data_IF_591726729868
#
_entry.id   IF_591726729868
#
_cell.length_a   1.000
_cell.length_b   1.000
_cell.length_c   1.000
_cell.angle_alpha   90.00
_cell.angle_beta   90.00
_cell.angle_gamma   90.00
#
_symmetry.space_group_name_H-M   'P 1'
#
loop_
_entity.id
_entity.type
_entity.pdbx_description
1 polymer ?
#
# COMPACT_ATOMS: atom_id res chain seq x y z
N UNK A 1 19.69 8.05 30.18
CA UNK A 1 19.65 6.55 30.36
C UNK A 1 17.95 7.19 30.52
N UNK A 2 17.00 7.23 30.21
CA UNK A 2 15.48 7.56 30.24
C UNK A 2 14.45 7.28 28.95
N UNK A 3 14.70 5.42 29.01
CA UNK A 3 13.82 5.04 27.90
C UNK A 3 12.10 5.48 28.50
N UNK A 4 11.95 6.40 27.44
CA UNK A 4 10.63 6.63 27.45
C UNK A 4 9.97 5.51 26.74
N UNK A 5 9.04 4.72 27.49
CA UNK A 5 8.21 3.15 26.91
C UNK A 5 7.07 3.92 25.93
N UNK A 6 7.04 4.19 24.95
CA UNK A 6 5.90 4.71 24.24
C UNK A 6 5.04 3.87 24.69
N UNK A 7 3.97 3.59 25.30
CA UNK A 7 2.78 2.77 25.59
C UNK A 7 1.97 2.53 24.09
N UNK A 8 2.59 1.52 23.60
CA UNK A 8 1.96 1.52 22.45
C UNK A 8 0.15 0.73 22.31
N UNK A 9 -0.27 1.45 22.24
CA UNK A 9 -2.16 1.21 22.30
C UNK A 9 -2.04 0.41 20.85
N UNK A 10 -2.38 -0.96 21.22
CA UNK A 10 -2.39 -2.15 20.53
C UNK A 10 -3.89 -1.89 19.87
N UNK A 11 -4.86 -1.74 18.53
CA UNK A 11 -5.35 -1.33 18.54
C UNK A 11 -6.08 -2.93 18.50
N UNK A 12 -7.75 -3.06 19.35
CA UNK A 12 -8.21 -3.71 18.97
C UNK A 12 -8.58 -4.82 18.05
N UNK A 13 -8.39 -5.64 17.27
CA UNK A 13 -9.66 -6.23 16.13
C UNK A 13 -8.74 -6.68 15.15
N UNK A 14 -8.99 -7.48 13.94
CA UNK A 14 -7.77 -7.86 13.20
C UNK A 14 -6.91 -6.94 12.46
N UNK A 15 -5.51 -7.43 12.82
CA UNK A 15 -4.52 -6.80 12.24
C UNK A 15 -4.31 -6.43 10.88
N UNK A 16 -4.82 -6.76 10.04
CA UNK A 16 -4.52 -6.53 8.62
C UNK A 16 -5.69 -5.56 8.26
N UNK A 17 -6.79 -5.58 8.43
CA UNK A 17 -8.06 -4.88 8.67
C UNK A 17 -7.53 -3.31 9.28
N UNK A 18 -6.91 -3.37 10.28
CA UNK A 18 -6.05 -2.22 11.03
C UNK A 18 -4.87 -1.90 10.00
N UNK A 19 -4.40 -2.36 9.68
CA UNK A 19 -3.17 -1.72 8.48
C UNK A 19 -3.74 -1.90 7.45
N UNK A 20 -4.69 -2.48 6.77
CA UNK A 20 -5.33 -1.61 5.28
C UNK A 20 -6.03 -0.06 5.35
N UNK A 21 -6.63 -0.32 6.55
CA UNK A 21 -7.04 1.07 7.26
C UNK A 21 -6.21 2.31 7.72
N UNK A 22 -5.24 2.15 7.45
CA UNK A 22 -4.00 3.39 8.06
C UNK A 22 -3.49 3.14 6.21
N UNK A 23 -2.81 2.03 6.09
CA UNK A 23 -2.41 2.45 4.51
C UNK A 23 -2.94 2.71 3.28
N UNK A 24 -4.18 1.64 3.40
CA UNK A 24 -5.62 1.94 2.22
C UNK A 24 -5.72 3.48 1.84
N UNK A 25 -5.50 4.55 3.21
CA UNK A 25 -5.62 5.97 2.78
C UNK A 25 -4.61 6.29 2.37
N UNK A 26 -4.80 6.79 1.12
CA UNK A 26 -3.09 8.02 -0.13
C UNK A 26 -2.89 8.69 0.58
N UNK A 27 -3.37 9.66 1.65
CA UNK A 27 -2.54 10.64 2.27
C UNK A 27 -1.21 10.06 2.67
N UNK A 28 -1.87 9.12 3.44
CA UNK A 28 -0.75 8.42 4.73
C UNK A 28 0.47 7.46 3.60
N UNK A 29 0.54 6.97 2.44
CA UNK A 29 0.99 6.83 1.47
C UNK A 29 2.42 7.95 0.61
N UNK A 30 1.27 8.80 0.81
CA UNK A 30 1.86 10.33 0.07
C UNK A 30 3.48 10.72 1.12
N UNK A 31 2.88 10.65 2.35
CA UNK A 31 3.24 11.07 3.56
C UNK A 31 4.20 10.09 4.04
N UNK A 32 4.01 8.76 3.52
CA UNK A 32 5.54 7.89 3.96
C UNK A 32 6.56 8.21 2.75
N UNK A 33 5.99 7.99 1.53
CA UNK A 33 6.94 8.53 0.62
C UNK A 33 7.24 9.07 0.74
N UNK A 34 7.00 10.65 1.21
CA UNK A 34 7.76 11.56 1.63
C UNK A 34 9.05 12.29 2.58
N UNK A 35 8.64 11.05 3.64
CA UNK A 35 9.24 10.53 4.45
C UNK A 35 10.58 9.93 4.30
N UNK A 36 10.33 9.08 3.28
CA UNK A 36 11.86 8.12 2.64
C UNK A 36 12.50 9.11 1.35
N UNK A 37 11.89 10.17 0.89
CA UNK A 37 12.74 10.94 0.40
C UNK A 37 13.06 12.43 1.40
N UNK A 38 13.06 12.06 2.12
CA UNK A 38 13.53 13.15 3.65
C UNK A 38 13.03 14.26 4.04
N UNK A 39 11.78 14.77 3.49
CA UNK A 39 10.77 15.66 4.01
C UNK A 39 10.58 15.10 5.08
N UNK A 40 10.85 15.68 6.45
CA UNK A 40 10.40 14.87 7.75
C UNK A 40 10.33 16.50 8.89
N UNK A 41 9.93 17.49 8.26
CA UNK A 41 9.33 18.34 9.12
C UNK A 41 7.86 19.35 8.71
N UNK A 42 7.09 19.27 9.25
CA UNK A 42 5.58 19.30 8.95
C UNK A 42 4.91 20.38 8.29
N UNK A 43 5.92 21.80 7.73
CA UNK A 43 5.70 22.48 6.95
C UNK A 43 5.97 22.19 5.63
N UNK A 44 6.98 21.28 5.73
CA UNK A 44 7.62 20.65 4.14
C UNK A 44 6.86 19.70 4.02
N UNK A 45 5.93 18.54 4.54
CA UNK A 45 4.94 18.16 4.06
C UNK A 45 4.03 18.70 3.50
N UNK A 46 3.69 19.89 4.82
CA UNK A 46 1.88 20.79 3.99
C UNK A 46 1.92 21.00 3.06
N UNK A 47 3.28 22.05 2.44
CA UNK A 47 3.60 22.55 1.32
C UNK A 47 3.69 21.51 0.12
N UNK A 48 4.77 20.48 0.18
CA UNK A 48 4.82 19.46 -0.89
C UNK A 48 3.44 18.64 -1.09
N UNK A 49 2.78 18.38 -0.06
CA UNK A 49 1.42 17.78 -0.28
C UNK A 49 0.35 18.54 -1.08
N UNK A 50 0.17 19.74 -0.48
CA UNK A 50 -0.90 20.72 -0.82
C UNK A 50 -2.12 20.24 0.27
N UNK A 51 -2.05 19.48 1.42
CA UNK A 51 -2.29 18.61 2.45
C UNK A 51 -3.09 19.79 3.12
N UNK A 52 -4.76 20.21 3.65
CA UNK A 52 -5.35 20.48 4.58
C UNK A 52 -4.26 20.32 6.02
N UNK A 53 -4.26 21.25 6.77
CA UNK A 53 -3.48 21.40 8.41
C UNK A 53 -4.18 19.97 9.14
N UNK A 54 -5.75 20.16 8.98
CA UNK A 54 -6.47 19.24 9.74
C UNK A 54 -6.35 17.75 9.97
N UNK A 55 -5.97 17.50 8.47
CA UNK A 55 -5.47 16.37 7.73
C UNK A 55 -4.10 15.95 7.71
N UNK A 56 -3.25 16.49 7.58
CA UNK A 56 -1.97 16.16 7.80
C UNK A 56 -2.08 15.56 9.40
N UNK A 57 -2.24 16.48 10.17
CA UNK A 57 -1.91 16.53 11.39
C UNK A 57 -2.52 14.86 12.36
N UNK A 58 -4.23 14.97 11.59
CA UNK A 58 -4.35 13.74 11.92
C UNK A 58 -3.88 12.46 11.31
N UNK A 59 -3.47 12.03 10.08
CA UNK A 59 -2.32 10.98 9.71
C UNK A 59 -1.04 10.89 10.11
N UNK A 60 -0.68 12.05 10.51
CA UNK A 60 0.59 11.83 11.41
C UNK A 60 0.47 11.44 12.69
N UNK A 61 -0.43 11.86 13.11
CA UNK A 61 -1.00 11.25 14.86
C UNK A 61 -1.56 9.61 15.18
N UNK A 62 -2.03 9.10 14.12
CA UNK A 62 -2.22 7.79 13.33
C UNK A 62 -0.97 7.08 13.16
N UNK A 63 -0.14 7.43 12.20
CA UNK A 63 1.13 7.10 12.33
C UNK A 63 1.77 6.89 13.53
N UNK A 64 2.21 8.31 14.07
CA UNK A 64 2.88 7.83 15.52
C UNK A 64 1.97 6.80 16.44
N UNK A 65 0.78 6.91 16.43
CA UNK A 65 0.33 5.66 17.48
C UNK A 65 0.28 4.69 16.87
N UNK A 66 0.24 4.09 15.65
CA UNK A 66 0.63 3.04 15.15
C UNK A 66 1.80 2.53 14.79
N UNK A 67 3.15 3.28 15.50
CA UNK A 67 4.52 3.41 15.57
C UNK A 67 4.96 2.70 14.09
N UNK A 68 4.46 3.38 13.00
CA UNK A 68 5.53 4.17 12.11
C UNK A 68 6.21 5.27 12.12
N UNK A 69 5.74 6.10 13.26
CA UNK A 69 6.67 7.22 13.36
C UNK A 69 6.51 8.07 14.32
N UNK A 70 8.23 8.43 14.60
CA UNK A 70 8.13 8.95 16.14
C UNK A 70 9.00 10.54 15.40
N UNK A 71 8.31 11.18 16.55
CA UNK A 71 8.49 12.59 16.92
C UNK A 71 9.59 13.25 17.60
N UNK A 72 10.64 13.72 16.68
CA UNK A 72 12.01 13.85 17.31
C UNK A 72 11.81 15.21 17.91
N UNK A 73 12.58 15.90 18.61
CA UNK A 73 12.72 17.17 18.93
C UNK A 73 14.37 17.26 17.81
N UNK A 74 14.08 18.46 17.05
CA UNK A 74 15.39 19.33 16.80
C UNK A 74 15.65 20.99 16.86
N UNK A 75 17.00 21.22 17.25
CA UNK A 75 16.94 22.92 17.67
C UNK A 75 16.92 23.11 16.50
N UNK A 76 16.32 24.44 15.93
CA UNK A 76 16.10 25.33 15.12
C UNK A 76 15.72 26.84 16.12
N UNK A 77 17.29 27.04 15.77
CA UNK A 77 17.97 28.67 16.80
C UNK A 77 17.13 28.66 18.10
N UNK A 78 16.56 29.41 18.79
CA UNK A 78 16.26 29.15 20.02
C UNK A 78 14.86 28.30 20.26
N UNK A 79 14.33 27.93 19.33
CA UNK A 79 13.32 27.34 19.46
C UNK A 79 13.43 25.33 19.33
N UNK A 80 12.68 24.50 20.16
CA UNK A 80 12.39 23.02 19.84
C UNK A 80 11.48 23.05 18.63
N UNK A 81 12.00 22.56 18.12
CA UNK A 81 10.91 22.53 16.86
C UNK A 81 10.81 20.80 16.67
N UNK A 82 10.23 20.28 15.80
CA UNK A 82 10.36 17.98 15.65
C UNK A 82 9.53 18.18 14.05
N UNK A 83 10.40 17.07 14.21
CA UNK A 83 10.73 16.44 12.92
C UNK A 83 10.04 14.90 13.14
N UNK A 84 9.61 14.15 12.18
CA UNK A 84 8.55 13.06 11.97
C UNK A 84 9.71 12.05 11.25
N UNK A 85 10.38 11.00 11.78
CA UNK A 85 11.04 10.30 11.57
C UNK A 85 10.46 8.43 11.30
N UNK A 86 10.86 8.05 10.38
CA UNK A 86 10.45 6.72 10.17
C UNK A 86 10.98 5.55 11.49
N UNK A 87 10.56 5.02 11.77
CA UNK A 87 10.62 4.18 13.14
C UNK A 87 11.02 2.26 11.69
N UNK A 88 11.66 1.55 12.66
CA UNK A 88 11.96 0.20 12.14
C UNK A 88 10.80 -0.20 11.47
N UNK A 89 9.68 0.03 12.27
CA UNK A 89 8.58 -0.52 11.48
C UNK A 89 7.95 0.22 10.14
N UNK A 90 8.19 1.60 10.42
CA UNK A 90 8.01 2.45 9.20
C UNK A 90 9.06 2.42 7.86
N UNK A 91 10.08 2.08 8.68
CA UNK A 91 11.16 1.15 7.86
C UNK A 91 10.75 -0.01 6.52
N UNK A 92 10.38 -0.64 7.22
CA UNK A 92 9.64 -2.26 6.44
C UNK A 92 8.60 -1.88 5.73
N UNK A 93 7.93 -0.44 5.49
CA UNK A 93 6.90 -0.59 4.71
C UNK A 93 7.71 0.12 3.25
N UNK A 94 9.24 0.27 3.26
CA UNK A 94 9.50 0.52 1.63
C UNK A 94 9.56 -0.03 0.31
N UNK A 95 9.02 -1.78 0.91
CA UNK A 95 8.82 -2.33 -0.59
C UNK A 95 7.44 -2.15 -0.54
N UNK A 96 6.31 -1.79 0.01
CA UNK A 96 5.32 -1.79 -0.41
C UNK A 96 5.17 -0.47 -1.37
N UNK A 97 6.04 0.69 -1.09
CA UNK A 97 6.00 1.65 -2.17
C UNK A 97 6.47 1.23 -3.36
N UNK A 98 7.68 0.61 -3.49
CA UNK A 98 8.42 0.24 -4.47
C UNK A 98 7.36 -0.81 -5.60
N UNK A 99 6.43 -1.54 -4.76
CA UNK A 99 5.43 -2.50 -5.26
C UNK A 99 4.39 -1.60 -6.17
N UNK A 100 4.18 -0.45 -5.09
CA UNK A 100 3.00 0.91 -5.87
C UNK A 100 3.92 1.02 -7.26
N UNK A 101 5.26 1.91 -6.64
CA UNK A 101 5.66 2.35 -8.12
C UNK A 101 6.39 1.83 -9.27
N UNK A 102 6.28 0.47 -9.19
CA UNK A 102 6.98 -0.56 -9.85
C UNK A 102 5.47 -0.93 -10.68
N UNK A 103 4.46 -1.38 -10.29
CA UNK A 103 3.10 -1.21 -10.77
C UNK A 103 2.51 -0.02 -11.73
N UNK A 104 2.40 0.60 -11.18
CA UNK A 104 2.25 2.10 -12.18
C UNK A 104 3.03 2.45 -13.11
N UNK A 105 4.09 1.99 -13.11
CA UNK A 105 5.16 2.41 -13.90
C UNK A 105 4.77 1.55 -15.32
N UNK A 106 4.44 -0.01 -15.09
CA UNK A 106 4.40 -1.26 -15.99
C UNK A 106 3.00 -0.93 -16.55
N UNK A 107 1.63 -0.72 -15.46
CA UNK A 107 0.88 -1.35 -16.17
C UNK A 107 -0.54 0.37 -15.98
N UNK A 108 0.48 1.46 -16.05
CA UNK A 108 -0.96 2.77 -15.83
C UNK A 108 0.07 3.54 -17.43
N UNK A 109 -0.49 3.89 -18.20
CA UNK A 109 -0.07 4.89 -19.22
C UNK A 109 0.62 5.90 -19.16
N UNK A 110 1.83 5.93 -19.80
CA UNK A 110 2.43 6.85 -19.90
C UNK A 110 3.17 7.10 -18.75
N UNK A 111 3.33 6.73 -17.91
CA UNK A 111 3.96 6.71 -16.63
C UNK A 111 5.73 5.97 -16.75
N UNK A 112 5.55 4.68 -17.68
CA UNK A 112 6.91 4.81 -18.30
C UNK A 112 8.21 5.70 -18.00
N UNK A 113 7.79 6.46 -18.96
CA UNK A 113 8.36 7.67 -19.49
C UNK A 113 8.80 8.66 -18.32
N UNK A 114 7.62 8.81 -17.38
CA UNK A 114 8.12 9.60 -16.33
C UNK A 114 8.84 9.52 -14.56
N UNK A 115 8.11 8.07 -14.54
CA UNK A 115 8.79 7.07 -13.36
C UNK A 115 9.90 6.89 -13.62
N UNK A 116 11.03 7.62 -12.35
CA UNK A 116 12.68 6.56 -12.74
C UNK A 116 12.73 5.43 -12.41
N UNK A 117 13.90 4.85 -12.72
CA UNK A 117 14.06 3.63 -13.40
C UNK A 117 14.74 3.04 -11.56
N UNK A 118 14.68 1.87 -11.07
CA UNK A 118 15.25 1.18 -9.78
C UNK A 118 16.28 1.06 -10.51
N UNK A 119 17.37 0.95 -9.61
CA UNK A 119 18.91 0.35 -10.19
C UNK A 119 19.25 -0.35 -9.12
N UNK A 120 19.50 -1.82 -9.13
CA UNK A 120 20.07 -2.87 -8.27
C UNK A 120 21.68 -2.38 -8.15
N UNK A 121 22.23 -2.13 -7.13
CA UNK A 121 23.79 -1.29 -6.88
C UNK A 121 24.67 -2.70 -6.72
N UNK A 122 24.02 -3.99 -6.59
CA UNK A 122 24.94 -5.03 -6.59
C UNK A 122 25.42 -5.55 -8.36
N UNK A 123 24.26 -5.31 -9.06
CA UNK A 123 24.70 -5.95 -10.39
C UNK A 123 24.12 -4.51 -11.24
N UNK A 124 24.29 -3.09 -10.84
CA UNK A 124 24.25 -2.16 -11.55
C UNK A 124 23.05 -2.24 -12.69
N UNK A 125 22.22 -3.09 -12.80
CA UNK A 125 20.84 -3.08 -13.57
C UNK A 125 19.51 -2.65 -13.16
N UNK A 126 18.70 -2.25 -14.16
CA UNK A 126 17.48 -1.65 -13.66
C UNK A 126 16.82 -2.90 -13.90
N UNK A 127 15.64 -3.12 -12.75
CA UNK A 127 15.10 -4.15 -11.70
C UNK A 127 13.41 -3.39 -11.98
N UNK A 128 12.83 -4.71 -12.65
CA UNK A 128 11.60 -4.21 -12.13
C UNK A 128 11.06 -4.64 -10.77
N UNK A 129 11.74 -5.25 -9.67
CA UNK A 129 11.72 -5.24 -8.76
C UNK A 129 10.44 -6.37 -8.62
N UNK A 130 10.33 -7.78 -8.98
CA UNK A 130 9.00 -8.51 -8.45
C UNK A 130 9.32 -8.89 -7.17
N UNK A 131 7.71 -9.60 -7.00
CA UNK A 131 7.63 -10.36 -5.74
C UNK A 131 8.48 -11.74 -5.60
N UNK A 132 9.37 -11.44 -4.42
CA UNK A 132 9.65 -13.21 -4.36
C UNK A 132 9.62 -13.54 -2.60
N UNK A 133 9.21 -14.98 -2.44
CA UNK A 133 9.20 -15.64 -1.17
C UNK A 133 10.97 -15.61 -0.74
N UNK A 134 10.68 -15.04 0.59
CA UNK A 134 12.09 -15.19 1.42
C UNK A 134 11.97 -16.63 2.20
N UNK A 135 11.53 -17.84 1.82
CA UNK A 135 11.36 -19.08 2.77
C UNK A 135 12.38 -19.68 1.55
N UNK A 136 12.22 -19.42 -0.07
CA UNK A 136 12.70 -20.38 -0.60
C UNK A 136 13.47 -19.45 -1.67
N UNK A 137 13.56 -18.35 -1.31
CA UNK A 137 14.30 -17.00 -2.67
C UNK A 137 13.84 -17.27 -3.62
N UNK A 138 12.89 -17.90 -4.65
CA UNK A 138 12.10 -17.54 -6.35
C UNK A 138 11.01 -16.77 -6.38
N UNK A 139 11.08 -16.10 -6.81
CA UNK A 139 9.98 -14.97 -7.32
C UNK A 139 8.83 -15.63 -7.46
N UNK A 140 7.52 -14.95 -7.01
CA UNK A 140 6.29 -15.03 -6.59
C UNK A 140 4.90 -14.56 -7.08
N UNK A 141 4.65 -14.52 -8.34
CA UNK A 141 2.99 -14.38 -8.72
C UNK A 141 2.03 -14.50 -8.19
N UNK A 142 0.99 -13.47 -8.32
CA UNK A 142 -0.31 -13.33 -6.89
C UNK A 142 -0.99 -14.79 -7.51
N UNK A 143 -0.67 -15.55 -8.47
CA UNK A 143 -1.19 -17.09 -8.44
C UNK A 143 -0.68 -18.18 -8.29
N UNK A 144 0.72 -17.82 -7.51
CA UNK A 144 1.11 -18.63 -6.86
C UNK A 144 1.20 -18.96 -5.68
N UNK A 145 0.20 -18.01 -5.24
CA UNK A 145 -0.44 -17.77 -3.34
C UNK A 145 -1.80 -18.72 -3.05
N UNK A 146 -1.85 -19.15 -2.21
CA UNK A 146 -3.11 -19.80 -1.75
C UNK A 146 -3.45 -18.83 -0.64
N UNK A 147 -4.52 -18.18 -1.18
CA UNK A 147 -5.26 -16.85 0.89
C UNK A 147 -6.17 -18.02 1.13
N UNK A 148 -5.99 -18.32 2.83
CA UNK A 148 -7.00 -19.29 3.40
C UNK A 148 -7.49 -17.97 4.83
N UNK A 149 -8.93 -17.64 4.59
CA UNK A 149 -9.87 -17.14 5.37
C UNK A 149 -9.42 -18.34 6.65
N UNK A 150 -9.68 -17.84 7.52
CA UNK A 150 -9.81 -18.47 8.83
C UNK A 150 -11.29 -18.66 9.39
N UNK A 151 -11.78 -17.52 9.25
CA UNK A 151 -13.75 -17.16 9.61
C UNK A 151 -14.35 -16.42 8.34
N UNK A 152 -15.46 -16.94 8.09
CA UNK A 152 -16.23 -16.05 6.90
C UNK A 152 -16.40 -14.94 6.84
N UNK A 153 -16.17 -14.06 8.38
CA UNK A 153 -16.14 -12.53 8.80
C UNK A 153 -15.63 -11.67 7.99
N UNK A 154 -16.30 -10.81 7.29
CA UNK A 154 -15.97 -10.23 6.28
C UNK A 154 -14.81 -9.20 5.99
N UNK A 155 -13.84 -9.11 5.52
CA UNK A 155 -12.28 -8.24 5.59
C UNK A 155 -12.06 -7.18 5.81
N UNK A 156 -13.18 -5.98 6.13
CA UNK A 156 -13.65 -4.93 6.36
C UNK A 156 -15.20 -4.73 6.54
N UNK A 157 -15.54 -4.67 8.29
CA UNK A 157 -15.85 -4.15 8.58
C UNK A 157 -15.63 -2.65 9.12
N UNK A 158 -16.26 -1.41 8.63
CA UNK A 158 -16.03 0.03 7.95
C UNK A 158 -15.80 1.04 8.98
N UNK A 159 -14.61 1.27 9.65
CA UNK A 159 -14.49 2.90 10.04
C UNK A 159 -14.46 3.97 9.01
N UNK A 160 -15.38 5.10 9.23
CA UNK A 160 -14.63 5.93 8.35
C UNK A 160 -13.56 7.49 7.90
N UNK A 161 -12.80 6.90 7.70
CA UNK A 161 -11.82 7.89 6.70
C UNK A 161 -12.02 8.96 5.94
N UNK A 162 -11.57 10.04 6.15
CA UNK A 162 -11.73 10.87 5.78
C UNK A 162 -11.38 10.99 4.43
N UNK A 163 -12.06 11.13 2.92
CA UNK A 163 -11.96 11.22 1.93
C UNK A 163 -10.98 11.89 0.81
N UNK A 164 -10.26 11.41 0.71
CA UNK A 164 -9.17 12.41 -0.58
C UNK A 164 -10.21 12.51 -1.73
N UNK A 165 -9.92 13.87 -1.99
CA UNK A 165 -10.88 14.41 -3.03
C UNK A 165 -10.08 14.70 -4.52
N UNK A 166 -11.05 14.76 -5.19
CA UNK A 166 -10.89 15.02 -7.22
C UNK A 166 -9.38 16.50 -7.04
N UNK A 167 -10.03 17.25 -6.56
CA UNK A 167 -9.40 18.89 -6.43
C UNK A 167 -7.68 18.64 -5.93
N UNK A 168 -7.63 17.29 -4.69
CA UNK A 168 -6.48 16.97 -4.19
C UNK A 168 -5.56 16.46 -5.02
N UNK A 169 -6.26 15.22 -6.31
CA UNK A 169 -5.47 14.44 -6.99
C UNK A 169 -5.24 16.23 -8.38
N UNK A 170 -5.53 16.68 -8.55
CA UNK A 170 -5.48 17.84 -9.36
C UNK A 170 -4.66 18.69 -9.20
N UNK A 171 -3.99 18.71 -7.92
CA UNK A 171 -2.86 19.76 -7.02
C UNK A 171 -1.11 18.50 -7.11
N UNK A 172 -1.48 17.82 -7.26
CA UNK A 172 -0.50 16.25 -7.29
C UNK A 172 -0.34 16.42 -9.09
N UNK A 173 -0.97 16.21 -10.06
CA UNK A 173 -0.94 15.94 -11.26
C UNK A 173 0.71 16.31 -11.90
N UNK A 174 1.19 17.42 -11.62
CA UNK A 174 2.17 17.99 -11.91
C UNK A 174 3.87 17.28 -11.50
N UNK A 175 3.65 16.51 -10.07
CA UNK A 175 4.72 15.21 -9.68
C UNK A 175 4.22 14.51 -10.14
N UNK A 176 5.39 13.62 -11.14
CA UNK A 176 4.92 12.37 -11.34
C UNK A 176 5.55 11.41 -10.29
N UNK A 177 6.32 11.89 -8.86
CA UNK A 177 5.86 10.77 -8.09
C UNK A 177 5.08 10.92 -7.37
N UNK A 178 4.18 12.27 -7.09
CA UNK A 178 3.53 12.12 -6.50
C UNK A 178 1.98 11.94 -6.30
N UNK A 179 1.76 11.79 -8.18
CA UNK A 179 0.55 11.36 -8.72
C UNK A 179 0.15 10.47 -8.95
N UNK A 180 0.03 9.10 -8.35
CA UNK A 180 -0.55 7.72 -9.04
C UNK A 180 -2.03 7.84 -9.63
N UNK A 181 -2.37 7.52 -10.34
CA UNK A 181 -3.74 7.90 -10.69
C UNK A 181 -4.38 6.44 -10.54
N UNK A 182 -4.30 5.37 -10.96
CA UNK A 182 -4.40 3.99 -10.39
C UNK A 182 -4.17 3.77 -9.25
N UNK A 183 -2.96 3.73 -8.25
CA UNK A 183 -3.05 3.22 -6.95
C UNK A 183 -3.90 4.20 -6.36
N UNK A 184 -4.43 5.36 -6.94
CA UNK A 184 -5.40 5.93 -6.18
C UNK A 184 -7.00 5.78 -6.15
N UNK A 185 -7.28 4.77 -7.39
CA UNK A 185 -8.15 4.28 -7.48
C UNK A 185 -8.31 3.11 -6.42
N UNK A 186 -6.91 2.18 -6.49
CA UNK A 186 -7.29 1.05 -5.95
C UNK A 186 -7.13 1.28 -4.36
N UNK A 187 -6.04 1.79 -3.65
CA UNK A 187 -5.29 2.27 -3.07
C UNK A 187 -5.66 3.55 -2.12
N UNK A 188 -7.57 3.85 -2.58
CA UNK A 188 -8.13 5.44 -2.77
C UNK A 188 -9.02 5.49 -1.40
N UNK A 189 -9.80 4.14 -1.16
CA UNK A 189 -10.41 4.34 0.17
C UNK A 189 -10.37 2.74 0.53
N UNK A 190 -10.99 2.86 1.96
CA UNK A 190 -11.02 1.12 2.27
C UNK A 190 -11.97 0.56 1.33
N UNK A 191 -12.88 1.01 0.78
CA UNK A 191 -14.20 0.10 -0.19
C UNK A 191 -13.23 -0.24 -1.47
N UNK A 192 -12.21 0.67 -2.29
CA UNK A 192 -11.86 -0.35 -3.39
C UNK A 192 -10.58 -1.44 -3.07
N UNK A 193 -9.91 -1.00 -1.35
CA UNK A 193 -9.05 -1.80 -0.97
C UNK A 193 -9.83 -2.73 -0.79
N UNK A 194 -10.90 -3.01 -0.23
CA UNK A 194 -11.80 -3.92 0.32
C UNK A 194 -12.30 -4.84 -1.18
N UNK A 195 -12.41 -4.60 -2.35
CA UNK A 195 -12.83 -4.66 -3.57
C UNK A 195 -11.69 -5.55 -3.65
N UNK A 196 -10.55 -5.41 -3.92
CA UNK A 196 -9.35 -5.39 -4.52
C UNK A 196 -8.89 -6.95 -4.22
N UNK A 197 -9.02 -6.59 -2.37
CA UNK A 197 -8.77 -7.94 -1.76
C UNK A 197 -9.68 -8.79 -1.79
N UNK A 198 -11.13 -9.22 -1.49
CA UNK A 198 -12.41 -9.48 -1.79
C UNK A 198 -11.81 -10.60 -3.05
N UNK A 199 -11.95 -9.73 -4.27
CA UNK A 199 -11.75 -9.92 -5.59
C UNK A 199 -10.63 -10.88 -5.71
N UNK A 200 -9.34 -10.95 -5.23
CA UNK A 200 -8.28 -11.49 -4.91
C UNK A 200 -8.05 -12.86 -4.43
N UNK A 201 -9.23 -12.85 -3.02
CA UNK A 201 -9.21 -14.12 -2.16
C UNK A 201 -10.94 -15.04 -3.10
N UNK A 202 -11.20 -14.62 -4.26
CA UNK A 202 -11.97 -15.35 -5.45
C UNK A 202 -13.46 -14.86 -4.88
N UNK A 203 -13.85 -13.55 -4.35
CA UNK A 203 -15.09 -12.92 -4.78
C UNK A 203 -15.21 -12.23 -5.79
N UNK A 204 -16.73 -12.88 -6.93
CA UNK A 204 -16.40 -12.42 -8.34
C UNK A 204 -18.14 -11.75 -8.26
N UNK A 205 -19.19 -11.94 -7.44
CA UNK A 205 -20.27 -11.22 -7.69
C UNK A 205 -20.66 -10.18 -6.82
N UNK A 206 -21.74 -9.43 -7.40
CA UNK A 206 -22.17 -8.10 -6.56
C UNK A 206 -22.66 -8.68 -5.84
N UNK A 207 -23.55 -9.48 -5.17
CA UNK A 207 -23.86 -9.85 -4.02
C UNK A 207 -23.38 -10.04 -2.74
N UNK A 208 -22.00 -10.51 -3.05
CA UNK A 208 -20.92 -11.18 -2.29
C UNK A 208 -20.30 -10.28 -1.63
N UNK A 209 -20.14 -9.12 -2.83
CA UNK A 209 -19.24 -8.38 -2.13
C UNK A 209 -19.85 -7.24 -1.44
N UNK A 210 -21.10 -7.13 -1.86
CA UNK A 210 -22.39 -6.21 -1.06
C UNK A 210 -21.97 -6.86 0.72
N UNK A 211 -22.14 -8.04 0.68
CA UNK A 211 -22.37 -9.13 1.96
C UNK A 211 -20.86 -8.86 2.54
N UNK A 212 -19.84 -8.85 2.20
CA UNK A 212 -18.72 -9.14 2.62
C UNK A 212 -18.22 -7.81 3.17
N UNK A 213 -18.04 -6.64 2.54
CA UNK A 213 -17.64 -5.21 2.64
C UNK A 213 -18.97 -4.58 3.75
N UNK A 214 -20.18 -4.82 3.50
CA UNK A 214 -20.98 -4.37 4.23
C UNK A 214 -21.07 -2.56 3.33
N UNK A 215 -21.31 -2.44 2.45
CA UNK A 215 -21.21 -1.41 1.44
C UNK A 215 -22.49 -1.31 0.88
N UNK A 216 -22.82 -0.14 0.75
CA UNK A 216 -24.26 -0.12 0.29
C UNK A 216 -23.93 -0.23 -1.47
N UNK A 217 -25.10 -0.39 -1.87
CA UNK A 217 -25.36 -0.96 -3.40
C UNK A 217 -25.00 0.59 -4.05
N UNK A 218 -25.02 1.34 -4.42
CA UNK A 218 -24.59 2.48 -4.94
C UNK A 218 -23.18 2.93 -4.52
N UNK A 219 -22.66 2.77 -3.83
CA UNK A 219 -21.13 3.05 -3.43
C UNK A 219 -20.39 1.64 -4.49
N UNK A 220 -20.63 0.50 -4.00
CA UNK A 220 -20.46 -0.09 -4.67
C UNK A 220 -20.17 -0.68 -6.42
N UNK A 221 -22.17 0.12 -6.21
CA UNK A 221 -21.47 -0.05 -8.23
C UNK A 221 -20.68 1.21 -8.51
N UNK A 222 -20.71 2.30 -8.15
CA UNK A 222 -19.64 3.49 -8.64
C UNK A 222 -18.00 2.92 -8.27
N UNK A 223 -18.25 1.97 -7.37
CA UNK A 223 -16.73 1.71 -7.26
C UNK A 223 -16.16 0.35 -8.54
N UNK A 224 -17.01 -0.80 -8.30
CA UNK A 224 -16.65 -1.37 -9.48
C UNK A 224 -16.48 -1.11 -10.93
N UNK A 225 -17.53 -0.05 -11.35
CA UNK A 225 -17.29 0.42 -12.37
C UNK A 225 -16.20 1.38 -12.55
N UNK A 226 -15.24 1.87 -11.77
CA UNK A 226 -14.30 2.41 -11.67
C UNK A 226 -13.08 1.31 -11.95
N UNK A 227 -13.37 0.38 -10.99
CA UNK A 227 -12.43 -0.58 -11.12
C UNK A 227 -12.16 -1.23 -12.30
N UNK A 228 -13.44 -1.21 -13.12
CA UNK A 228 -13.48 -1.57 -14.94
C UNK A 228 -12.82 -0.84 -15.62
N UNK A 229 -13.09 0.59 -15.61
CA UNK A 229 -13.05 1.64 -16.27
C UNK A 229 -11.26 1.75 -16.45
N UNK A 230 -10.10 1.71 -15.07
CA UNK A 230 -8.89 1.50 -15.04
C UNK A 230 -8.39 0.37 -15.23
N UNK A 231 -8.98 -1.25 -15.98
CA UNK A 231 -8.76 -1.99 -16.56
C UNK A 231 -8.67 -3.66 -15.10
N UNK A 232 -8.49 -2.87 -13.98
CA UNK A 232 -8.23 -3.93 -12.80
C UNK A 232 -9.13 -4.78 -12.54
N UNK A 233 -10.39 -4.78 -13.49
CA UNK A 233 -11.78 -5.72 -13.41
C UNK A 233 -11.74 -5.59 -14.50
N UNK A 234 -12.39 -6.83 -15.26
CA UNK A 234 -13.61 -6.98 -16.11
C UNK A 234 -14.59 -7.73 -15.34
N UNK A 235 -15.21 -6.90 -16.69
CA UNK A 235 -17.14 -8.22 -16.50
C UNK A 235 -17.05 -8.87 -17.52
N UNK A 236 -17.50 -10.11 -17.26
CA UNK A 236 -17.92 -11.19 -17.54
C UNK A 236 -19.63 -11.85 -17.55
N UNK A 237 -19.93 -12.31 -18.50
CA UNK A 237 -21.26 -12.92 -18.56
C UNK A 237 -21.64 -13.77 -17.51
N UNK A 238 -22.84 -13.64 -16.50
CA UNK A 238 -22.79 -14.07 -15.58
C UNK A 238 -23.72 -15.40 -15.62
N UNK A 239 -23.50 -16.78 -14.83
CA UNK A 239 -24.37 -17.47 -15.15
C UNK A 239 -25.61 -17.69 -15.02
N UNK A 240 -26.24 -16.57 -14.05
CA UNK A 240 -27.63 -16.76 -13.41
C UNK A 240 -28.33 -15.37 -13.67
N UNK A 241 -29.80 -15.18 -13.63
CA UNK A 241 -30.34 -14.03 -13.37
C UNK A 241 -30.72 -13.31 -12.47
N UNK A 242 -29.89 -13.38 -11.41
CA UNK A 242 -29.32 -12.57 -10.03
C UNK A 242 -28.87 -11.72 -9.92
N UNK A 243 -27.45 -12.18 -10.63
CA UNK A 243 -26.23 -11.55 -10.69
C UNK A 243 -25.96 -11.34 -11.81
N UNK A 244 -26.36 -10.34 -12.32
CA UNK A 244 -25.87 -9.85 -13.69
C UNK A 244 -24.39 -10.21 -14.25
N UNK A 245 -23.52 -9.65 -13.79
CA UNK A 245 -22.16 -9.91 -14.18
C UNK A 245 -21.05 -10.42 -12.92
N UNK A 246 -20.11 -10.88 -13.55
CA UNK A 246 -18.89 -11.52 -12.85
C UNK A 246 -17.82 -10.72 -12.89
N UNK A 247 -17.39 -10.09 -11.90
CA UNK A 247 -16.08 -9.47 -11.93
C UNK A 247 -14.91 -9.92 -11.45
N UNK A 248 -13.79 -10.10 -12.52
CA UNK A 248 -12.79 -10.94 -12.72
C UNK A 248 -11.76 -10.07 -12.73
N UNK A 249 -10.59 -10.15 -11.82
CA UNK A 249 -9.12 -9.61 -11.84
C UNK A 249 -8.72 -9.77 -13.45
N UNK A 250 -8.25 -8.72 -13.89
CA UNK A 250 -7.37 -8.82 -15.32
C UNK A 250 -6.04 -8.69 -15.01
N UNK A 251 -5.22 -9.11 -15.99
CA UNK A 251 -3.63 -8.72 -15.73
C UNK A 251 -3.05 -7.71 -14.34
N UNK A 252 -3.96 -7.01 -14.94
CA UNK A 252 -3.92 -5.59 -14.33
C UNK A 252 -3.63 -5.32 -12.91
N UNK A 253 -4.66 -6.15 -12.70
CA UNK A 253 -5.60 -6.48 -11.39
C UNK A 253 -4.26 -7.26 -10.34
N UNK A 254 -4.45 -8.37 -10.85
CA UNK A 254 -3.23 -9.15 -10.54
C UNK A 254 -1.93 -9.12 -10.14
N UNK A 255 -1.73 -7.74 -11.17
CA UNK A 255 -0.02 -7.23 -10.70
C UNK A 255 -0.04 -6.61 -9.92
N UNK A 256 -0.92 -6.11 -9.09
CA UNK A 256 -1.10 -5.55 -7.97
C UNK A 256 -0.92 -6.16 -6.39
N UNK A 257 -1.37 -7.45 -6.93
CA UNK A 257 -0.83 -8.40 -5.48
C UNK A 257 0.37 -7.90 -4.67
N UNK A 258 1.51 -7.94 -5.05
CA UNK A 258 2.29 -7.53 -4.23
C UNK A 258 2.72 -6.39 -3.33
N UNK A 259 1.75 -5.33 -3.76
CA UNK A 259 1.64 -4.26 -2.66
C UNK A 259 0.61 -4.42 -1.65
N UNK A 260 -0.43 -5.47 -1.73
CA UNK A 260 -1.32 -6.61 -0.76
C UNK A 260 -0.66 -7.47 0.00
N UNK A 261 0.49 -7.74 -0.50
CA UNK A 261 1.57 -9.04 0.46
C UNK A 261 2.08 -8.20 1.14
N UNK A 262 2.69 -7.12 1.05
CA UNK A 262 3.30 -6.73 1.55
C UNK A 262 2.29 -6.01 2.84
N UNK A 263 1.27 -5.40 2.47
CA UNK A 263 0.70 -5.07 3.61
C UNK A 263 0.10 -6.16 4.35
N UNK A 264 0.06 -6.99 3.90
CA UNK A 264 -0.55 -8.78 5.02
C UNK A 264 0.68 -8.80 5.55
N UNK A 265 2.06 -9.17 5.07
CA UNK A 265 3.30 -9.12 5.72
C UNK A 265 3.24 -7.93 7.24
N UNK A 266 3.17 -6.86 6.65
CA UNK A 266 3.46 -5.81 7.85
C UNK A 266 2.26 -5.75 9.18
N UNK A 267 1.09 -5.97 8.42
CA UNK A 267 -0.12 -6.37 9.30
C UNK A 267 0.77 -6.64 10.51
N UNK A 268 1.37 -8.07 10.90
CA UNK A 268 1.82 -9.38 11.66
C UNK A 268 2.21 -8.50 12.67
N UNK A 269 2.57 -7.69 12.63
CA UNK A 269 3.72 -6.76 13.83
C UNK A 269 2.32 -6.06 14.66
N UNK A 270 1.23 -5.95 14.49
CA UNK A 270 -0.81 -5.79 15.53
C UNK A 270 -1.04 -7.30 16.09
N UNK A 271 -0.63 -8.50 15.44
CA UNK A 271 -0.89 -9.70 16.09
C UNK A 271 -0.81 -9.53 17.47
N UNK A 272 -1.94 -9.95 17.65
CA UNK A 272 -2.39 -10.30 19.54
C UNK A 272 -1.73 -11.88 19.86
N UNK A 273 -0.67 -12.28 20.80
CA UNK A 273 -0.30 -13.08 21.03
C UNK A 273 -1.45 -14.53 21.45
N UNK A 274 -1.78 -15.14 20.52
CA UNK A 274 -2.93 -16.59 20.87
C UNK A 274 -3.86 -16.29 19.67
N UNK A 275 -4.17 -14.99 19.19
CA UNK A 275 -4.96 -14.88 18.26
C UNK A 275 -4.69 -15.23 16.85
N UNK A 276 -5.24 -16.30 16.22
CA UNK A 276 -4.82 -16.68 15.09
C UNK A 276 -5.55 -15.87 13.91
N UNK A 277 -4.49 -15.04 12.40
CA UNK A 277 -4.56 -14.30 11.46
C UNK A 277 -5.88 -14.63 11.20
N UNK A 278 -6.66 -13.81 10.38
CA UNK A 278 -7.94 -13.70 9.81
C UNK A 278 -7.44 -14.45 8.11
N UNK A 279 -6.70 -13.52 7.78
CA UNK A 279 -6.30 -14.15 6.64
C UNK A 279 -4.64 -14.52 6.52
N UNK A 280 -4.57 -15.84 6.20
CA UNK A 280 -2.66 -16.11 5.59
C UNK A 280 -3.12 -16.11 4.08
N UNK A 281 -1.37 -16.02 4.04
CA UNK A 281 -0.61 -16.42 2.55
C UNK A 281 0.40 -17.32 2.29
N UNK A 282 0.08 -18.62 1.59
CA UNK A 282 0.97 -19.43 1.50
C UNK A 282 1.33 -19.87 0.24
N UNK A 283 2.58 -19.57 -0.23
CA UNK A 283 3.40 -20.20 -1.31
C UNK A 283 3.36 -21.40 -1.83
N UNK A 284 2.30 -21.83 -2.59
CA UNK A 284 2.12 -23.08 -3.12
C UNK A 284 3.27 -23.97 -3.27
N UNK A 285 4.41 -23.24 -4.30
CA UNK A 285 5.09 -24.22 -4.34
C UNK A 285 6.73 -24.67 -3.43
N UNK A 286 6.87 -23.76 -2.14
CA UNK A 286 7.41 -23.66 -1.56
C UNK A 286 6.39 -24.82 -0.16
N UNK A 287 5.26 -24.33 -0.02
CA UNK A 287 4.44 -24.55 1.01
C UNK A 287 4.48 -24.26 2.21
N UNK A 288 5.34 -23.01 2.09
CA UNK A 288 5.69 -22.41 3.43
C UNK A 288 4.92 -21.04 3.16
N UNK A 289 4.41 -20.37 4.64
CA UNK A 289 3.78 -18.84 4.55
C UNK A 289 4.83 -18.09 3.52
N UNK A 290 3.94 -17.28 3.21
CA UNK A 290 4.51 -16.52 1.71
C UNK A 290 5.67 -15.26 2.78
N UNK A 291 6.48 -15.27 2.84
CA UNK A 291 7.29 -14.10 3.31
C UNK A 291 7.51 -13.33 2.21
N UNK A 292 7.13 -11.76 2.08
CA UNK A 292 7.31 -11.12 0.84
C UNK A 292 8.63 -10.67 0.87
N UNK A 293 9.38 -10.88 -0.02
CA UNK A 293 10.42 -9.94 -0.13
C UNK A 293 10.77 -9.11 -2.02
N UNK A 294 11.71 -8.12 -2.35
CA UNK A 294 11.41 -7.77 -3.52
C UNK A 294 12.90 -8.40 -4.15
N UNK A 295 13.09 -8.95 -5.24
CA UNK A 295 13.84 -9.82 -5.95
C UNK A 295 14.35 -8.21 -7.10
N UNK A 296 15.48 -8.88 -7.37
CA UNK A 296 16.18 -7.84 -8.54
C UNK A 296 16.11 -9.58 -9.68
N UNK A 297 15.19 -8.84 -11.15
CA UNK A 297 14.80 -10.02 -12.01
C UNK A 297 16.35 -9.91 -13.21
N UNK A 298 17.44 -9.47 -12.74
CA UNK A 298 18.67 -9.87 -12.91
C UNK A 298 19.35 -10.88 -12.39
N UNK A 299 19.89 -10.35 -11.50
CA UNK A 299 20.56 -11.32 -9.80
C UNK A 299 20.22 -12.24 -9.46
N UNK A 300 18.48 -12.29 -8.82
CA UNK A 300 17.76 -12.72 -8.46
C UNK A 300 18.10 -12.71 -6.38
N UNK A 301 18.74 -11.57 -6.79
CA UNK A 301 19.22 -11.36 -5.15
C UNK A 301 18.23 -10.70 -4.60
N UNK A 302 17.60 -10.60 -3.05
CA UNK A 302 16.90 -9.79 -2.32
C UNK A 302 16.99 -7.93 -2.78
N UNK A 303 16.30 -7.53 -3.28
CA UNK A 303 16.75 -5.57 -2.65
C UNK A 303 16.50 -4.93 -1.32
N UNK A 304 17.39 -4.67 -0.89
CA UNK A 304 17.62 -3.82 -0.02
C UNK A 304 17.14 -1.83 -0.09
N UNK A 305 16.69 -1.66 0.80
CA UNK A 305 16.50 0.26 0.55
C UNK A 305 17.87 0.70 0.12
N UNK A 306 18.59 0.45 0.97
CA UNK A 306 20.11 0.94 1.01
C UNK A 306 21.04 0.19 -0.23
N UNK A 307 20.69 -0.61 -0.69
CA UNK A 307 21.40 -1.16 -2.37
C UNK A 307 20.60 -1.29 -3.68
N UNK A 308 20.04 -0.12 -3.66
CA UNK A 308 19.26 0.36 -4.97
C UNK A 308 19.45 2.14 -5.07
N UNK A 309 19.18 2.32 -5.91
CA UNK A 309 19.13 3.69 -6.30
C UNK A 309 18.05 3.93 -7.72
N UNK A 310 17.37 5.26 -7.43
CA UNK A 310 16.58 6.16 -8.89
C UNK A 310 17.89 6.40 -9.47
N UNK A 311 17.20 5.93 -11.58
CA UNK A 311 17.83 6.83 -12.08
C UNK A 311 17.24 7.12 -12.95
N UNK A 312 17.61 7.42 -14.57
CA UNK A 312 16.71 8.30 -15.20
C UNK A 312 16.13 9.66 -15.35
N UNK A 313 15.37 10.19 -16.06
CA UNK A 313 14.62 12.12 -16.70
C UNK A 313 14.32 12.44 -15.35
N UNK A 314 13.76 12.00 -14.73
CA UNK A 314 12.97 12.51 -13.16
C UNK A 314 13.89 12.66 -11.99
N UNK A 315 14.81 13.55 -11.69
CA UNK A 315 15.70 13.59 -10.53
C UNK A 315 14.61 13.66 -9.87
N UNK A 316 14.95 13.16 -8.34
CA UNK A 316 14.37 13.26 -6.99
C UNK A 316 14.27 14.24 -6.11
N UNK A 317 13.47 14.77 -5.95
CA UNK A 317 13.64 15.96 -5.04
C UNK A 317 14.40 16.02 -3.91
N UNK A 318 15.34 17.18 -3.89
CA UNK A 318 16.01 17.43 -3.01
C UNK A 318 14.97 17.83 -1.23
N UNK A 319 15.48 17.16 -0.58
CA UNK A 319 14.57 17.86 0.96
C UNK A 319 15.47 19.57 1.60
N UNK A 320 14.65 20.24 1.50
CA UNK A 320 15.53 21.62 2.08
C UNK A 320 16.55 21.54 3.30
N UNK A 321 17.49 21.90 3.29
CA UNK A 321 18.66 21.97 4.17
C UNK A 321 18.49 21.99 5.88
#
# INVERSE_FOLDING_TARGET
MTEATARRVRPAGDPLRHALELLGDQWTLLILQSLFLRFRRYEELRLRLGISPTALSGRLRAMVDAGVLVRTPYRDARRTRHEYRLTERGLELWPLLISIWAWEREWVEGRRAVLPTLIHLDCELATSAPLGCASCERRVDARDVRARRLDDTGVVEATASKRFRRKDAESLAGDPLMFFPDTMELLGDRWSTGLVVSALLGTRHFSEFERELGIGPSVLSGRLSKLVDVGVLRTGAAKTRTDAHDYRLTAKGLAFFPALAFIAEWSRGFEVPGQEPDITLDHVDCGNRLKPILLCDHCWRPLLRNRVRFGGPVQLPTPPR
#
